data_IF_001599114259
#
_entry.id   IF_001599114259
#
_cell.length_a   1.000
_cell.length_b   1.000
_cell.length_c   1.000
_cell.angle_alpha   90.00
_cell.angle_beta   90.00
_cell.angle_gamma   90.00
#
_symmetry.space_group_name_H-M   'P 1'
#
loop_
_entity.id
_entity.type
_entity.pdbx_description
1 polymer ?
#
# COMPACT_ATOMS: atom_id res chain seq x y z
N UNK A 1 -1.30 9.86 -25.01
CA UNK A 1 -0.19 8.45 -24.37
C UNK A 1 -1.87 7.97 -23.60
N UNK A 2 -1.49 6.12 -23.67
CA UNK A 2 -2.97 5.62 -23.30
C UNK A 2 -2.23 4.92 -21.98
N UNK A 3 -3.29 5.34 -20.90
CA UNK A 3 -2.98 3.97 -19.66
C UNK A 3 -2.22 2.37 -20.37
N UNK A 4 -1.33 1.93 -19.65
CA UNK A 4 -1.75 0.43 -20.16
C UNK A 4 -2.40 -0.48 -18.83
N UNK A 5 -2.85 -1.58 -19.12
CA UNK A 5 -3.92 -2.23 -18.54
C UNK A 5 -3.78 -2.51 -17.38
N UNK A 6 -1.95 -2.53 -17.06
CA UNK A 6 -1.88 -3.14 -15.56
C UNK A 6 -1.89 -1.45 -14.68
N UNK A 7 -1.51 -0.51 -14.99
CA UNK A 7 -2.08 0.98 -13.95
C UNK A 7 -3.66 0.82 -14.29
N UNK A 8 -4.63 0.49 -15.25
CA UNK A 8 -6.09 0.62 -15.19
C UNK A 8 -6.02 -0.33 -13.70
N UNK A 9 -5.85 -1.70 -13.60
CA UNK A 9 -6.02 -2.66 -12.73
C UNK A 9 -5.59 -1.94 -11.20
N UNK A 10 -4.51 -0.97 -11.04
CA UNK A 10 -3.88 -0.21 -9.66
C UNK A 10 -5.07 0.79 -9.88
N UNK A 11 -5.80 1.59 -10.51
CA UNK A 11 -6.75 2.51 -10.18
C UNK A 11 -8.51 2.11 -9.91
N UNK A 12 -8.71 0.84 -10.55
CA UNK A 12 -9.47 0.17 -10.18
C UNK A 12 -9.27 -0.78 -8.58
N UNK A 13 -7.90 -1.34 -8.37
CA UNK A 13 -7.76 -2.00 -6.44
C UNK A 13 -8.00 -0.26 -6.05
N UNK A 14 -7.55 0.49 -6.14
CA UNK A 14 -7.54 1.80 -5.28
C UNK A 14 -8.95 2.30 -4.88
N UNK A 15 -10.15 2.19 -6.19
CA UNK A 15 -11.67 2.05 -5.80
C UNK A 15 -12.26 1.19 -5.10
N UNK A 16 -11.39 0.71 -5.58
CA UNK A 16 -12.09 -1.14 -4.53
C UNK A 16 -12.00 -0.81 -3.06
N UNK A 17 -10.57 -0.17 -2.79
CA UNK A 17 -10.39 -0.15 -1.45
C UNK A 17 -10.84 1.12 -1.02
N UNK A 18 -11.19 2.11 -1.46
CA UNK A 18 -12.23 3.63 -0.65
C UNK A 18 -13.36 3.04 -0.45
N UNK A 19 -14.08 1.94 -1.87
CA UNK A 19 -15.52 1.35 -1.59
C UNK A 19 -15.42 0.59 -0.54
N UNK A 20 -14.54 -0.45 -0.08
CA UNK A 20 -14.40 -1.26 0.85
C UNK A 20 -14.40 -0.32 2.50
N UNK A 21 -13.58 0.77 2.61
CA UNK A 21 -13.34 1.58 3.55
C UNK A 21 -14.92 2.59 3.75
N UNK A 22 -15.71 2.91 2.87
CA UNK A 22 -16.90 3.33 2.72
C UNK A 22 -18.06 2.53 3.86
N UNK A 23 -17.63 1.27 3.52
CA UNK A 23 -18.79 0.27 3.69
C UNK A 23 -18.71 -0.13 4.84
N UNK A 24 -17.51 0.15 5.64
CA UNK A 24 -16.64 -0.56 6.64
C UNK A 24 -16.53 -2.09 6.48
N UNK A 25 -16.05 -2.25 5.67
CA UNK A 25 -15.57 -3.88 4.79
C UNK A 25 -13.75 -3.61 5.04
N UNK A 26 -13.55 -4.01 6.29
CA UNK A 26 -11.79 -3.54 6.65
C UNK A 26 -11.46 -4.90 6.50
N UNK A 27 -10.12 -4.86 6.29
CA UNK A 27 -9.49 -6.08 6.56
C UNK A 27 -9.47 -6.35 7.94
N UNK A 28 -9.57 -7.63 8.38
CA UNK A 28 -9.02 -8.53 9.71
C UNK A 28 -8.21 -8.02 10.40
N UNK A 29 -7.08 -7.49 9.68
CA UNK A 29 -5.80 -7.12 10.79
C UNK A 29 -5.87 -5.68 10.82
N UNK A 30 -6.90 -4.83 10.90
CA UNK A 30 -6.94 -3.48 10.96
C UNK A 30 -8.05 -3.33 12.24
N UNK A 31 -8.39 -4.11 12.23
CA UNK A 31 -9.71 -4.42 13.75
C UNK A 31 -9.37 -3.24 14.75
N UNK A 32 -8.13 -3.13 15.50
CA UNK A 32 -7.58 -2.21 16.10
C UNK A 32 -7.18 -0.88 16.35
N UNK A 33 -7.54 -0.17 14.79
CA UNK A 33 -7.55 1.37 14.58
C UNK A 33 -8.72 1.52 14.35
N UNK A 34 -8.92 3.11 14.57
CA UNK A 34 -9.68 3.92 14.44
C UNK A 34 -10.01 3.61 13.02
N UNK A 35 -11.53 3.80 12.41
CA UNK A 35 -12.29 3.90 11.21
C UNK A 35 -10.87 4.87 9.88
N UNK A 36 -10.51 6.00 10.56
CA UNK A 36 -9.70 7.18 9.71
C UNK A 36 -8.28 6.60 10.01
N UNK A 37 -7.75 5.97 10.62
CA UNK A 37 -6.17 5.44 10.72
C UNK A 37 -6.47 4.52 10.06
N UNK A 38 -7.75 3.60 9.55
CA UNK A 38 -7.44 2.72 8.83
C UNK A 38 -7.54 3.02 7.41
N UNK A 39 -7.74 4.22 7.12
CA UNK A 39 -7.65 4.94 5.67
C UNK A 39 -6.81 5.60 5.43
N UNK A 40 -6.00 5.98 6.12
CA UNK A 40 -4.34 6.26 5.86
C UNK A 40 -3.50 4.96 5.88
N UNK A 41 -3.38 3.77 6.53
CA UNK A 41 -2.88 2.65 6.33
C UNK A 41 -3.38 1.97 5.01
N UNK A 42 -5.05 1.64 4.57
CA UNK A 42 -5.30 1.02 3.82
C UNK A 42 -5.16 1.41 2.27
N UNK A 43 -5.47 2.72 1.97
CA UNK A 43 -5.38 3.43 0.68
C UNK A 43 -4.68 4.07 0.42
N UNK A 44 -3.42 5.23 1.77
CA UNK A 44 -2.47 5.59 1.13
C UNK A 44 -1.73 5.37 0.10
N UNK A 45 -1.11 3.65 0.38
CA UNK A 45 -0.22 3.02 -0.33
C UNK A 45 -0.42 2.87 -1.42
N UNK A 46 -2.09 2.30 -1.97
CA UNK A 46 -2.43 2.06 -3.21
C UNK A 46 -2.76 3.61 -4.63
N UNK A 47 -2.86 4.37 -2.76
CA UNK A 47 -2.80 5.52 -3.98
C UNK A 47 -1.69 6.50 -4.61
N UNK A 48 -0.37 6.23 -3.82
CA UNK A 48 0.79 6.50 -3.95
C UNK A 48 0.93 5.59 -5.00
N UNK A 49 1.12 3.87 -5.79
CA UNK A 49 0.84 3.31 -6.98
C UNK A 49 0.01 3.39 -7.81
N UNK A 50 -0.63 4.43 -7.74
CA UNK A 50 -1.63 4.78 -8.69
C UNK A 50 -0.93 6.13 -9.19
N UNK A 51 -0.80 7.71 -8.17
CA UNK A 51 0.07 8.35 -9.05
C UNK A 51 1.12 8.41 -9.19
N UNK A 52 1.92 7.33 -9.61
CA UNK A 52 3.39 7.19 -10.10
C UNK A 52 2.87 6.26 -11.31
N UNK A 53 1.79 5.47 -11.66
CA UNK A 53 1.26 4.94 -12.40
C UNK A 53 0.87 6.18 -13.42
N UNK A 54 0.29 7.14 -12.73
CA UNK A 54 -0.55 8.59 -13.83
C UNK A 54 0.19 9.17 -13.89
N UNK A 55 1.79 9.54 -13.44
CA UNK A 55 3.03 10.71 -13.91
C UNK A 55 3.36 10.17 -15.23
N UNK A 56 3.29 8.82 -15.85
CA UNK A 56 4.20 8.48 -16.85
C UNK A 56 2.90 8.29 -18.00
N UNK A 57 1.62 8.30 -17.87
CA UNK A 57 0.48 8.44 -18.60
C UNK A 57 -0.10 9.55 -19.58
N UNK A 58 -0.32 10.59 -17.87
CA UNK A 58 -1.34 11.42 -18.13
C UNK A 58 -0.76 12.21 -16.60
N UNK A 59 -0.27 13.20 -16.95
CA UNK A 59 0.78 13.74 -16.20
C UNK A 59 -0.35 15.24 -15.61
N UNK A 60 -1.12 15.84 -16.48
CA UNK A 60 -2.25 16.47 -15.59
C UNK A 60 -3.10 16.18 -14.61
N UNK A 61 -3.47 15.15 -14.73
CA UNK A 61 -3.99 14.26 -13.65
C UNK A 61 -3.59 13.90 -12.75
N UNK A 62 -2.12 13.65 -12.89
CA UNK A 62 -1.61 13.21 -11.30
C UNK A 62 -1.90 14.93 -10.03
N UNK A 63 -1.90 15.82 -10.71
CA UNK A 63 -1.71 16.73 -9.61
C UNK A 63 -2.93 16.78 -9.15
N UNK A 64 -4.11 16.63 -9.98
CA UNK A 64 -5.59 16.26 -9.17
C UNK A 64 -5.76 14.96 -8.57
N UNK A 65 -5.23 14.36 -8.72
CA UNK A 65 -5.44 13.44 -8.13
C UNK A 65 -4.65 13.12 -6.63
N UNK A 66 -3.36 14.09 -6.70
CA UNK A 66 -2.89 14.27 -5.83
C UNK A 66 -3.30 14.85 -4.86
N UNK A 67 -4.01 16.20 -5.30
CA UNK A 67 -4.30 16.99 -4.26
C UNK A 67 -5.67 16.31 -3.78
N UNK A 68 -6.50 15.75 -4.41
CA UNK A 68 -7.63 15.14 -3.56
C UNK A 68 -7.35 14.18 -2.57
N UNK A 69 -6.38 13.19 -2.75
CA UNK A 69 -5.80 12.37 -1.45
C UNK A 69 -5.34 13.10 -0.52
N UNK A 70 -4.38 13.90 -0.22
CA UNK A 70 -3.63 14.87 0.20
C UNK A 70 -5.38 15.37 1.31
N UNK A 71 -5.92 16.00 0.65
CA UNK A 71 -7.38 16.72 1.11
C UNK A 71 -8.21 15.12 2.10
N UNK A 72 -8.28 14.28 1.60
CA UNK A 72 -9.21 13.39 2.07
C UNK A 72 -8.46 12.66 3.35
N UNK A 73 -6.94 12.18 3.32
CA UNK A 73 -5.96 12.20 4.77
C UNK A 73 -6.06 13.19 5.71
N UNK A 74 -5.58 14.29 4.83
CA UNK A 74 -6.18 15.32 6.12
C UNK A 74 -6.73 15.47 7.01
N UNK A 75 -8.12 15.32 6.43
CA UNK A 75 -9.53 15.29 6.54
C UNK A 75 -9.43 13.86 7.77
N UNK A 76 -9.24 12.86 7.18
CA UNK A 76 -9.39 11.82 7.88
C UNK A 76 -8.72 11.73 9.26
N UNK A 77 -7.52 12.56 9.32
CA UNK A 77 -6.23 12.70 10.40
C UNK A 77 -6.98 13.99 11.51
N UNK A 78 -7.68 14.42 10.81
CA UNK A 78 -8.95 15.64 11.69
C UNK A 78 -9.99 14.76 12.28
N UNK A 79 -10.68 14.26 11.61
CA UNK A 79 -11.80 13.52 12.30
C UNK A 79 -11.21 12.54 13.49
N UNK A 80 -10.16 12.01 13.63
CA UNK A 80 -9.69 11.28 14.12
C UNK A 80 -9.15 11.30 15.74
N UNK A 81 -8.45 12.91 15.73
CA UNK A 81 -7.91 13.59 16.44
C UNK A 81 -9.82 14.54 17.39
N UNK A 82 -10.60 14.72 16.82
CA UNK A 82 -12.02 15.34 17.02
C UNK A 82 -12.54 14.16 17.57
N UNK A 83 -12.62 13.02 17.36
CA UNK A 83 -13.26 11.74 17.96
C UNK A 83 -12.69 11.98 19.89
N UNK A 84 -11.66 12.77 20.25
CA UNK A 84 -10.95 12.42 21.02
C UNK A 84 -11.63 13.35 22.29
N UNK A 85 -12.14 14.90 21.72
CA UNK A 85 -12.76 15.58 22.25
C UNK A 85 -14.14 16.27 22.08
N UNK A 86 -14.79 15.75 20.72
CA UNK A 86 -15.79 16.79 20.43
C UNK A 86 -16.62 15.40 19.67
N UNK A 87 -17.30 14.68 20.14
CA UNK A 87 -17.74 13.54 19.56
C UNK A 87 -19.07 14.08 18.30
N UNK A 88 -19.76 15.47 18.99
CA UNK A 88 -20.91 15.54 17.84
C UNK A 88 -20.12 16.81 16.76
N UNK A 89 -18.83 17.21 17.11
CA UNK A 89 -18.03 17.61 15.79
C UNK A 89 -17.53 16.87 15.20
N UNK A 90 -17.44 15.22 15.13
CA UNK A 90 -16.82 14.21 14.80
C UNK A 90 -17.83 13.82 14.05
N UNK A 91 -18.79 13.60 14.43
CA UNK A 91 -20.01 13.11 13.32
C UNK A 91 -20.33 13.48 12.57
N UNK A 92 -20.37 15.47 12.56
CA UNK A 92 -20.57 16.07 11.27
C UNK A 92 -19.12 15.89 10.65
N UNK A 93 -18.02 15.86 10.82
CA UNK A 93 -17.13 15.75 9.82
C UNK A 93 -16.71 14.30 9.21
N UNK A 94 -17.17 13.49 10.03
CA UNK A 94 -17.45 12.19 9.48
C UNK A 94 -17.95 12.31 8.16
N UNK A 95 -18.96 12.58 8.35
CA UNK A 95 -19.99 12.87 6.90
C UNK A 95 -19.17 13.97 5.62
N UNK A 96 -18.60 14.35 5.88
CA UNK A 96 -17.64 15.95 4.77
C UNK A 96 -16.68 14.33 4.55
N UNK A 97 -15.90 13.63 5.37
CA UNK A 97 -15.09 12.53 4.90
C UNK A 97 -15.48 11.78 3.96
N UNK A 98 -16.36 11.06 4.15
CA UNK A 98 -17.22 9.72 3.25
C UNK A 98 -17.61 11.05 2.59
N UNK A 99 -18.10 11.96 2.07
CA UNK A 99 -18.35 13.14 0.84
C UNK A 99 -17.21 13.27 0.00
N UNK A 100 -16.08 13.14 0.77
CA UNK A 100 -14.81 13.71 -0.05
C UNK A 100 -14.26 12.23 -0.60
N UNK A 101 -14.41 11.23 0.02
CA UNK A 101 -13.72 9.78 -0.30
C UNK A 101 -14.84 9.53 -1.76
N UNK A 102 -16.26 9.57 -1.86
CA UNK A 102 -16.68 9.14 -2.80
C UNK A 102 -16.69 10.55 -3.81
N UNK A 103 -16.56 11.64 -3.97
CA UNK A 103 -15.98 12.40 -5.02
C UNK A 103 -14.56 12.18 -5.46
N UNK A 104 -13.70 11.49 -4.71
CA UNK A 104 -12.02 11.04 -4.91
C UNK A 104 -12.80 9.56 -6.16
N UNK A 105 -13.94 8.39 -5.45
CA UNK A 105 -14.28 7.30 -6.62
C UNK A 105 -14.46 8.19 -7.59
N UNK A 106 -15.34 9.04 -7.95
CA UNK A 106 -16.50 9.30 -9.17
C UNK A 106 -14.83 9.96 -9.67
N UNK A 107 -13.99 11.15 -9.39
CA UNK A 107 -13.07 11.12 -10.08
C UNK A 107 -12.29 10.09 -11.07
N UNK A 108 -12.07 8.55 -10.05
CA UNK A 108 -11.42 7.81 -10.82
C UNK A 108 -12.06 7.02 -12.02
N UNK A 109 -12.87 6.54 -11.66
CA UNK A 109 -14.04 5.45 -12.31
C UNK A 109 -14.07 6.19 -13.80
N UNK A 110 -13.89 7.16 -14.30
CA UNK A 110 -13.89 7.92 -15.78
C UNK A 110 -12.14 7.67 -16.13
N UNK A 111 -11.14 7.85 -15.55
CA UNK A 111 -10.20 7.44 -15.61
C UNK A 111 -9.77 6.17 -16.13
N UNK A 112 -10.77 5.39 -15.38
CA UNK A 112 -10.74 3.69 -16.05
C UNK A 112 -11.68 3.40 -17.07
N UNK A 113 -12.76 3.96 -17.31
CA UNK A 113 -13.58 3.89 -18.18
C UNK A 113 -12.47 4.28 -19.59
N UNK A 114 -12.12 5.62 -19.59
CA UNK A 114 -11.42 6.04 -20.79
C UNK A 114 -10.27 5.19 -21.25
N UNK A 115 -9.75 4.88 -19.90
CA UNK A 115 -8.76 3.79 -20.70
C UNK A 115 -8.75 2.36 -20.93
N UNK A 116 -10.16 1.83 -20.70
CA UNK A 116 -10.65 0.86 -21.06
C UNK A 116 -11.70 0.78 -22.41
N UNK A 117 -11.97 2.28 -22.83
CA UNK A 117 -12.53 2.35 -24.25
C UNK A 117 -11.55 2.35 -25.35
N UNK A 118 -9.98 3.34 -25.00
CA UNK A 118 -8.81 3.19 -25.37
C UNK A 118 -8.26 1.52 -26.11
N UNK A 119 -9.19 0.15 -25.75
CA UNK A 119 -8.69 -0.95 -26.60
C UNK A 119 -7.50 -0.37 -27.70
N UNK A 120 -6.30 -1.46 -27.38
CA UNK A 120 -5.56 -1.43 -28.73
C UNK A 120 -5.85 -2.29 -29.66
N UNK A 121 -5.89 -2.46 -31.20
CA UNK A 121 -6.11 -3.16 -31.83
C UNK A 121 -5.50 -4.10 -31.58
N UNK A 122 -6.12 -5.54 -32.05
CA UNK A 122 -5.06 -6.62 -32.25
C UNK A 122 -4.67 -6.74 -33.31
N UNK A 123 -3.21 -6.60 -33.40
CA UNK A 123 -2.08 -7.42 -34.29
C UNK A 123 -0.91 -7.21 -33.68
N UNK A 124 -0.34 -8.58 -33.24
CA UNK A 124 1.71 -9.02 -33.85
C UNK A 124 2.06 -7.84 -33.18
N UNK A 125 2.91 -7.82 -32.42
CA UNK A 125 4.33 -7.80 -31.90
C UNK A 125 4.57 -8.74 -30.82
N UNK A 126 4.79 -10.02 -30.86
CA UNK A 126 5.59 -10.69 -29.89
C UNK A 126 7.03 -9.64 -30.57
N UNK A 127 7.67 -8.93 -29.08
CA UNK A 127 9.18 -8.89 -28.60
C UNK A 127 9.32 -7.86 -27.64
N UNK A 128 10.01 -8.53 -27.16
CA UNK A 128 10.81 -7.62 -25.70
C UNK A 128 10.25 -8.03 -23.99
N UNK A 129 10.75 -8.96 -23.91
CA UNK A 129 10.38 -9.20 -22.24
C UNK A 129 11.48 -8.51 -21.97
N UNK A 130 13.02 -7.86 -22.08
CA UNK A 130 13.85 -7.15 -22.08
C UNK A 130 13.82 -5.84 -22.15
N UNK A 131 13.50 -5.19 -21.38
CA UNK A 131 14.07 -3.35 -20.63
C UNK A 131 12.97 -3.23 -19.14
N UNK A 132 12.51 -4.20 -18.49
CA UNK A 132 12.20 -3.84 -17.11
C UNK A 132 13.29 -4.07 -16.00
N UNK A 133 14.60 -4.22 -16.62
CA UNK A 133 15.29 -4.07 -15.40
C UNK A 133 16.16 -2.79 -14.90
N UNK A 134 15.72 -1.57 -15.82
CA UNK A 134 16.54 -0.01 -15.62
C UNK A 134 15.71 0.87 -15.20
N UNK A 135 14.18 0.66 -14.26
CA UNK A 135 13.74 1.69 -13.79
C UNK A 135 13.24 1.08 -12.39
N UNK A 136 13.87 0.51 -11.75
CA UNK A 136 13.34 -0.01 -10.57
C UNK A 136 14.37 0.16 -9.34
N UNK A 137 15.12 1.12 -9.52
CA UNK A 137 16.18 1.82 -9.16
C UNK A 137 15.66 3.10 -8.39
N UNK A 138 14.46 4.03 -8.17
CA UNK A 138 14.17 5.07 -7.55
C UNK A 138 12.88 5.31 -6.59
N UNK A 139 13.00 3.83 -6.09
CA UNK A 139 11.95 3.61 -5.48
C UNK A 139 12.21 2.18 -3.96
N UNK A 140 12.75 2.43 -3.43
CA UNK A 140 13.96 1.82 -2.93
C UNK A 140 12.87 1.65 -1.22
N UNK A 141 12.09 1.17 -1.21
CA UNK A 141 11.89 0.80 0.56
C UNK A 141 13.54 0.24 0.98
N UNK A 142 13.70 0.72 1.08
CA UNK A 142 15.22 1.00 2.19
C UNK A 142 14.46 0.04 3.23
N UNK A 143 14.62 -1.52 3.28
CA UNK A 143 14.72 -2.56 4.11
C UNK A 143 16.37 -2.71 4.74
N UNK A 144 15.63 -2.14 5.87
CA UNK A 144 17.08 -2.71 6.36
C UNK A 144 17.66 -4.00 6.49
N UNK A 145 18.95 -4.17 6.91
CA UNK A 145 19.67 -5.29 6.84
C UNK A 145 18.33 -6.25 7.70
N UNK A 146 18.25 -5.56 8.98
CA UNK A 146 17.53 -6.62 10.34
C UNK A 146 16.19 -7.25 9.47
N UNK A 147 15.45 -6.37 8.37
CA UNK A 147 14.52 -6.43 7.82
C UNK A 147 14.43 -7.37 6.66
N UNK A 148 15.46 -7.74 6.00
CA UNK A 148 15.81 -8.05 4.89
C UNK A 148 16.09 -9.24 5.63
N UNK A 149 16.94 -9.70 6.22
CA UNK A 149 17.04 -11.16 7.53
C UNK A 149 15.91 -11.50 8.15
N UNK A 150 14.82 -10.77 8.38
CA UNK A 150 13.54 -11.11 9.03
C UNK A 150 13.16 -11.86 8.18
N UNK A 151 12.84 -11.43 6.81
CA UNK A 151 11.68 -11.66 5.54
C UNK A 151 12.46 -13.01 5.10
N UNK A 152 13.76 -12.76 4.78
CA UNK A 152 14.33 -14.26 3.97
C UNK A 152 14.37 -15.37 5.24
N UNK A 153 14.29 -15.30 6.59
CA UNK A 153 13.82 -16.33 7.54
C UNK A 153 12.50 -16.69 7.88
N UNK A 154 11.62 -15.69 7.34
CA UNK A 154 10.12 -16.60 7.73
C UNK A 154 9.88 -17.22 6.43
N UNK A 155 10.59 -17.16 5.14
CA UNK A 155 9.40 -17.25 4.10
C UNK A 155 8.24 -17.63 4.16
N UNK A 156 8.20 -18.84 3.39
CA UNK A 156 6.75 -19.19 3.89
C UNK A 156 6.15 -20.26 4.86
N UNK A 157 7.15 -19.95 6.09
CA UNK A 157 6.57 -20.30 7.00
C UNK A 157 6.29 -19.36 8.07
N UNK A 158 5.24 -19.50 9.01
CA UNK A 158 5.28 -18.41 10.33
C UNK A 158 5.88 -18.91 11.94
N UNK A 159 6.48 -17.99 12.12
CA UNK A 159 7.40 -18.08 13.11
C UNK A 159 7.13 -16.99 14.57
N UNK A 160 7.17 -17.57 15.54
CA UNK A 160 7.37 -16.63 16.75
C UNK A 160 8.84 -15.75 16.47
N UNK A 161 8.50 -14.31 17.05
CA UNK A 161 9.53 -13.60 17.65
C UNK A 161 10.77 -13.66 17.80
N UNK A 162 10.97 -14.73 18.63
CA UNK A 162 11.98 -15.21 19.37
C UNK A 162 12.61 -16.98 18.40
N UNK A 163 11.57 -17.54 17.92
CA UNK A 163 12.26 -18.20 16.53
C UNK A 163 13.15 -17.81 15.31
N UNK A 164 12.40 -16.59 15.18
CA UNK A 164 12.30 -15.77 14.00
C UNK A 164 14.18 -14.83 14.24
N UNK A 165 14.00 -14.41 15.47
CA UNK A 165 15.22 -14.02 15.76
C UNK A 165 16.65 -14.57 15.34
N UNK A 166 16.48 -16.17 16.10
CA UNK A 166 17.27 -17.36 15.61
C UNK A 166 17.26 -17.38 14.47
N UNK A 167 16.68 -17.58 13.40
CA UNK A 167 16.68 -18.14 12.03
C UNK A 167 17.27 -16.88 11.50
N UNK A 168 17.17 -15.63 11.75
CA UNK A 168 17.52 -14.61 11.11
C UNK A 168 18.86 -14.27 11.76
N UNK A 169 19.70 -15.25 12.28
CA UNK A 169 20.99 -14.66 13.09
C UNK A 169 21.25 -13.50 13.86
N UNK A 170 20.07 -12.95 14.43
CA UNK A 170 20.10 -11.84 15.60
C UNK A 170 19.20 -11.85 16.65
N UNK A 171 20.00 -11.53 17.71
CA UNK A 171 19.72 -11.09 18.89
C UNK A 171 18.27 -10.71 18.92
N UNK A 172 16.99 -11.36 20.14
CA UNK A 172 15.54 -10.51 20.50
C UNK A 172 16.05 -9.32 21.19
N UNK A 173 16.18 -8.58 20.84
CA UNK A 173 16.43 -7.11 21.69
C UNK A 173 15.65 -6.27 21.09
N UNK A 174 15.95 -5.22 21.58
CA UNK A 174 15.26 -3.41 21.14
C UNK A 174 14.93 -3.83 19.90
N UNK A 175 16.10 -3.38 19.07
CA UNK A 175 16.38 -3.21 17.72
C UNK A 175 15.63 -4.34 16.72
N UNK A 176 16.36 -5.21 16.77
CA UNK A 176 14.72 -6.81 16.40
C UNK A 176 13.60 -6.34 16.82
N UNK A 177 13.02 -6.24 17.48
CA UNK A 177 11.33 -5.86 18.04
C UNK A 177 10.86 -5.16 17.02
N UNK A 178 11.55 -3.75 16.89
CA UNK A 178 11.20 -2.52 16.15
C UNK A 178 11.38 -2.71 15.11
N UNK A 179 12.33 -3.43 14.12
CA UNK A 179 12.30 -3.62 12.73
C UNK A 179 10.65 -4.76 12.18
N UNK A 180 10.39 -5.83 13.31
CA UNK A 180 9.25 -6.56 13.55
C UNK A 180 8.20 -5.66 13.61
N UNK A 181 8.18 -5.01 13.97
CA UNK A 181 7.49 -3.86 14.27
C UNK A 181 6.65 -3.06 13.23
N UNK A 182 8.23 -2.39 12.84
CA UNK A 182 8.25 -1.99 11.88
C UNK A 182 7.32 -2.24 10.59
N UNK A 183 8.33 -3.48 10.11
CA UNK A 183 7.82 -4.38 8.91
C UNK A 183 6.18 -5.07 9.13
N UNK A 184 5.23 -4.92 10.15
CA UNK A 184 4.49 -5.29 10.79
C UNK A 184 3.50 -3.80 10.25
N UNK A 185 4.30 -2.91 10.98
CA UNK A 185 3.23 -1.68 11.01
C UNK A 185 3.25 -1.37 9.33
N UNK A 186 4.14 -1.54 8.20
CA UNK A 186 3.89 -1.60 6.85
C UNK A 186 3.60 -2.07 5.54
N UNK A 187 2.33 -3.43 6.71
CA UNK A 187 1.59 -4.67 5.96
C UNK A 187 2.66 -5.57 5.49
N UNK A 188 3.95 -5.59 5.28
CA UNK A 188 4.76 -6.75 5.03
C UNK A 188 4.52 -7.93 5.48
N UNK A 189 4.37 -7.59 7.01
CA UNK A 189 4.08 -9.27 8.15
C UNK A 189 2.74 -8.93 8.71
N UNK A 190 2.09 -10.02 8.40
CA UNK A 190 1.14 -10.36 9.02
C UNK A 190 1.60 -11.21 10.40
N UNK A 191 0.72 -11.04 11.66
CA UNK A 191 0.35 -11.84 12.54
C UNK A 191 -0.87 -12.56 12.94
N UNK A 192 -0.50 -13.87 13.31
CA UNK A 192 -1.79 -14.88 13.69
C UNK A 192 -0.09 -15.06 15.10
N UNK A 193 -1.38 -14.80 16.08
CA UNK A 193 -0.81 -14.62 17.52
C UNK A 193 -0.59 -16.60 17.07
N UNK A 194 0.66 -17.10 18.26
CA UNK A 194 2.06 -16.54 18.82
C UNK A 194 3.12 -16.06 17.66
N UNK A 195 2.75 -16.11 16.26
CA UNK A 195 3.69 -16.18 15.08
C UNK A 195 3.38 -14.82 13.81
N UNK A 196 4.80 -14.22 12.88
CA UNK A 196 4.54 -13.66 12.13
C UNK A 196 4.38 -14.17 10.89
N UNK A 197 4.13 -14.07 9.53
CA UNK A 197 4.23 -14.24 8.56
C UNK A 197 4.44 -13.53 7.32
N UNK A 198 4.87 -14.02 6.50
CA UNK A 198 5.13 -12.69 5.60
C UNK A 198 4.12 -12.80 4.78
N UNK A 199 3.03 -11.73 4.07
CA UNK A 199 1.74 -11.17 3.45
C UNK A 199 2.43 -11.63 1.96
N UNK A 200 1.34 -12.56 1.45
CA UNK A 200 1.08 -12.87 -0.19
C UNK A 200 1.46 -11.63 -1.19
N UNK A 201 1.15 -10.18 -0.65
CA UNK A 201 1.73 -9.38 -1.72
C UNK A 201 2.66 -9.30 -1.68
N UNK A 202 3.91 -9.19 -0.89
CA UNK A 202 4.89 -9.27 -0.70
C UNK A 202 6.14 -10.76 -1.00
N UNK A 203 5.57 -11.42 -1.51
CA UNK A 203 6.56 -12.81 -1.33
C UNK A 203 7.56 -12.62 -2.43
N UNK A 204 7.54 -11.60 -3.37
CA UNK A 204 8.73 -10.78 -4.42
C UNK A 204 9.91 -10.61 -3.63
N UNK A 205 9.78 -10.30 -2.38
CA UNK A 205 10.92 -10.07 -1.42
C UNK A 205 11.34 -10.87 -0.88
N UNK A 206 11.01 -12.18 -1.14
CA UNK A 206 11.98 -13.37 -0.95
C UNK A 206 12.94 -14.18 -2.41
N UNK A 207 12.45 -12.73 -3.42
CA UNK A 207 13.64 -13.45 -4.78
C UNK A 207 14.13 -12.12 -4.83
N UNK A 208 14.37 -11.37 -3.89
CA UNK A 208 15.74 -10.24 -4.23
C UNK A 208 16.44 -10.76 -3.55
N UNK A 209 17.88 -10.34 -4.39
CA UNK A 209 19.19 -11.33 -3.83
C UNK A 209 20.05 -10.19 -3.09
N UNK A 210 20.07 -10.89 -1.51
CA UNK A 210 20.38 -9.68 -0.31
C UNK A 210 21.91 -9.12 -0.65
N UNK A 211 21.82 -8.12 -0.52
CA UNK A 211 22.95 -7.04 -0.83
C UNK A 211 24.03 -7.51 0.04
N UNK A 212 24.48 -8.49 -0.28
CA UNK A 212 26.20 -8.94 0.26
C UNK A 212 26.97 -7.79 0.43
N UNK A 213 26.93 -7.66 1.57
CA UNK A 213 28.02 -6.16 1.92
C UNK A 213 29.50 -6.65 1.61
N UNK A 214 30.14 -6.08 0.61
CA UNK A 214 31.68 -6.54 0.44
C UNK A 214 32.41 -6.31 1.83
N UNK A 215 33.05 -7.29 2.01
CA UNK A 215 34.06 -7.19 2.98
C UNK A 215 34.81 -6.13 3.18
#
# INVERSE_FOLDING_TARGET
>A
MTITSDKTGEIELLIDRLKKWQNGDIPHAIKDYSRYSQLIRFVEPQANIVLMGLSAGMPETVRLVHVKLQELLRKASQVDSLKQEDIDGARLEDSNLLGLARDFVLMLEPIVKKAAHEKPMPDDAEQNLEDIEQNVEDTEQILDDIEQDIIAALRDKTLTGAKLAKKARHPYNFKFKSSLSGLRKRGILGNKSPGYFLEPEYEFLLNKPAKRSRK
#
